data_IF_677279855205
#
_entry.id   IF_677279855205
#
_cell.length_a   1.000
_cell.length_b   1.000
_cell.length_c   1.000
_cell.angle_alpha   90.00
_cell.angle_beta   90.00
_cell.angle_gamma   90.00
#
_symmetry.space_group_name_H-M   'P 1'
#
loop_
_entity.id
_entity.type
_entity.pdbx_description
1 polymer ?
#
# COMPACT_ATOMS: atom_id res chain seq x y z
N UNK A 1 17.24 -6.71 -19.43
CA UNK A 1 16.60 -5.89 -19.58
C UNK A 1 17.33 -4.94 -18.60
N UNK A 2 18.55 -5.07 -17.95
CA UNK A 2 19.81 -4.81 -17.34
C UNK A 2 20.57 -4.41 -18.06
N UNK A 3 20.95 -4.73 -19.30
CA UNK A 3 22.15 -4.30 -20.13
C UNK A 3 22.18 -3.03 -20.68
N UNK A 4 21.00 -2.31 -20.93
CA UNK A 4 20.47 -0.94 -21.90
C UNK A 4 20.77 -0.24 -21.16
N UNK A 5 21.28 -0.03 -19.81
CA UNK A 5 21.64 1.10 -18.82
C UNK A 5 23.11 0.91 -18.68
N UNK A 6 23.75 -0.03 -18.76
CA UNK A 6 25.19 0.33 -18.24
C UNK A 6 26.13 0.24 -19.67
N UNK A 7 25.13 0.52 -20.99
CA UNK A 7 25.95 0.73 -21.95
C UNK A 7 25.98 2.46 -22.58
N UNK A 8 24.89 2.99 -21.87
CA UNK A 8 24.53 4.35 -21.78
C UNK A 8 25.51 5.20 -20.95
N UNK A 9 25.95 4.26 -19.63
CA UNK A 9 26.90 5.34 -19.10
C UNK A 9 28.72 5.61 -19.12
N UNK A 10 29.31 4.33 -19.99
CA UNK A 10 30.34 3.75 -20.51
C UNK A 10 30.67 4.90 -22.03
N UNK A 11 29.68 5.31 -22.80
CA UNK A 11 29.49 6.42 -23.95
C UNK A 11 29.54 7.86 -23.48
N UNK A 12 29.21 7.80 -22.23
CA UNK A 12 29.26 9.75 -21.44
C UNK A 12 30.77 9.53 -21.06
N UNK A 13 31.99 9.01 -20.79
CA UNK A 13 33.06 9.00 -20.30
C UNK A 13 34.00 9.23 -21.58
N UNK A 14 34.05 8.60 -22.81
CA UNK A 14 34.86 8.58 -23.94
C UNK A 14 34.91 9.91 -24.61
N UNK A 15 34.02 10.68 -24.17
CA UNK A 15 34.15 12.44 -25.34
C UNK A 15 34.41 13.63 -24.40
N UNK A 16 35.01 13.51 -22.66
CA UNK A 16 35.60 14.32 -22.60
C UNK A 16 37.38 14.19 -22.61
N UNK A 17 37.52 13.63 -23.47
CA UNK A 17 39.36 14.05 -23.23
C UNK A 17 39.62 14.24 -24.97
N UNK A 18 39.58 15.72 -25.52
CA UNK A 18 40.56 15.36 -26.32
C UNK A 18 39.66 16.83 -27.23
N UNK A 19 39.36 18.34 -26.45
CA UNK A 19 40.17 19.55 -27.65
C UNK A 19 40.58 20.62 -26.37
N UNK A 20 42.36 20.54 -26.74
CA UNK A 20 43.34 21.19 -27.00
C UNK A 20 42.99 21.93 -27.90
N UNK A 21 42.56 23.40 -27.11
CA UNK A 21 42.44 24.63 -28.16
C UNK A 21 43.88 25.07 -28.42
N UNK A 22 43.95 24.65 -29.09
CA UNK A 22 45.18 25.19 -30.27
C UNK A 22 44.78 26.45 -31.55
N UNK A 23 43.92 27.26 -30.86
CA UNK A 23 44.13 28.40 -32.14
C UNK A 23 45.05 29.73 -32.09
N UNK A 24 45.76 28.54 -33.23
CA UNK A 24 47.23 29.61 -33.64
C UNK A 24 46.54 30.98 -33.92
N UNK A 25 46.73 32.14 -33.23
CA UNK A 25 46.51 33.47 -33.83
C UNK A 25 47.29 33.32 -34.91
N UNK A 26 47.06 33.51 -36.53
CA UNK A 26 47.53 33.87 -37.18
C UNK A 26 47.24 35.74 -37.42
N UNK A 27 48.57 36.00 -36.97
CA UNK A 27 48.87 37.09 -37.51
C UNK A 27 49.35 37.06 -38.90
N UNK A 28 48.30 37.63 -39.27
CA UNK A 28 48.05 38.80 -40.80
C UNK A 28 48.39 39.70 -40.15
N UNK A 29 49.90 40.73 -39.75
CA UNK A 29 49.95 41.88 -40.60
C UNK A 29 50.19 42.12 -41.58
N UNK A 30 48.87 42.55 -42.25
CA UNK A 30 48.69 43.58 -43.31
C UNK A 30 48.93 44.48 -43.17
N UNK A 31 50.20 44.86 -43.93
CA UNK A 31 51.00 45.95 -44.08
C UNK A 31 49.80 47.06 -44.67
N UNK A 32 49.25 47.53 -44.53
CA UNK A 32 48.24 48.84 -44.77
C UNK A 32 49.56 50.02 -45.20
N UNK A 33 50.36 50.10 -45.92
CA UNK A 33 50.96 51.30 -46.18
C UNK A 33 49.90 52.59 -46.65
N UNK A 34 49.95 53.24 -44.92
CA UNK A 34 49.29 54.61 -45.05
C UNK A 34 50.55 55.21 -45.00
N UNK A 35 51.16 55.41 -46.93
CA UNK A 35 51.64 56.31 -47.20
C UNK A 35 51.12 58.39 -46.09
N UNK A 36 52.24 58.85 -45.25
CA UNK A 36 52.16 60.26 -44.88
C UNK A 36 52.54 60.71 -45.89
N UNK A 37 51.35 61.51 -46.69
CA UNK A 37 51.54 62.41 -47.58
C UNK A 37 52.53 63.74 -46.85
N UNK A 38 53.74 63.95 -47.19
CA UNK A 38 54.49 65.31 -46.29
C UNK A 38 53.99 66.41 -47.59
N UNK A 39 53.10 67.07 -46.51
CA UNK A 39 52.47 68.25 -47.18
C UNK A 39 53.36 69.46 -46.16
N UNK A 40 54.39 69.92 -45.74
CA UNK A 40 54.89 70.39 -44.61
C UNK A 40 53.83 71.75 -44.70
N UNK A 41 54.41 72.16 -43.23
CA UNK A 41 54.61 73.56 -41.96
C UNK A 41 55.24 73.43 -40.80
N UNK A 42 56.35 74.37 -41.08
CA UNK A 42 57.53 74.33 -40.00
C UNK A 42 56.64 75.54 -39.06
N UNK A 43 56.18 75.48 -37.72
CA UNK A 43 57.30 76.20 -36.78
C UNK A 43 56.82 75.84 -35.55
N UNK A 44 57.86 76.51 -34.81
CA UNK A 44 57.69 76.59 -33.03
C UNK A 44 57.61 75.35 -32.23
N UNK A 45 58.89 75.74 -31.43
CA UNK A 45 59.02 74.83 -30.54
C UNK A 45 57.86 73.61 -29.67
N UNK A 46 57.77 72.67 -29.65
CA UNK A 46 56.50 71.48 -29.05
C UNK A 46 57.07 70.35 -28.55
N UNK A 47 56.75 69.61 -27.32
CA UNK A 47 57.34 68.34 -26.78
C UNK A 47 56.50 67.35 -27.70
N UNK A 48 57.03 66.12 -27.30
CA UNK A 48 56.53 64.81 -27.94
C UNK A 48 55.67 65.35 -28.99
N UNK A 49 55.35 64.67 -30.29
CA UNK A 49 54.30 65.25 -31.07
C UNK A 49 53.01 64.62 -30.57
N UNK A 50 53.02 63.61 -29.74
CA UNK A 50 52.12 62.74 -29.07
C UNK A 50 51.10 63.45 -28.16
N UNK A 51 51.72 64.59 -27.63
CA UNK A 51 50.81 65.39 -26.59
C UNK A 51 50.66 66.63 -27.27
N UNK A 52 50.53 66.88 -28.56
CA UNK A 52 49.99 68.21 -29.06
C UNK A 52 48.28 68.43 -28.84
N UNK A 53 47.84 68.91 -27.58
CA UNK A 53 46.40 69.47 -27.14
C UNK A 53 45.89 69.79 -28.37
N UNK A 54 46.08 70.26 -29.66
CA UNK A 54 45.21 70.96 -30.49
C UNK A 54 44.41 69.92 -31.26
N UNK A 55 44.87 68.51 -30.99
CA UNK A 55 44.63 67.28 -31.44
C UNK A 55 43.59 66.49 -30.59
N UNK A 56 43.43 66.81 -28.99
CA UNK A 56 42.41 66.22 -28.30
C UNK A 56 41.42 66.27 -28.35
N UNK A 57 40.71 67.81 -28.79
CA UNK A 57 39.63 68.28 -28.85
C UNK A 57 38.50 67.07 -30.07
N UNK A 58 39.07 66.49 -31.02
CA UNK A 58 38.75 65.58 -32.13
C UNK A 58 38.43 64.13 -31.37
N UNK A 59 40.05 63.82 -31.01
CA UNK A 59 39.86 62.57 -30.33
C UNK A 59 38.70 62.67 -29.09
N UNK A 60 38.65 63.06 -28.06
CA UNK A 60 37.98 63.47 -26.83
C UNK A 60 36.20 63.28 -27.59
N UNK A 61 35.90 64.16 -28.84
CA UNK A 61 34.59 64.29 -29.53
C UNK A 61 34.30 62.55 -29.88
N UNK A 62 35.06 61.89 -30.61
CA UNK A 62 34.73 60.49 -30.88
C UNK A 62 34.82 60.01 -29.82
N UNK A 63 35.56 59.91 -28.67
CA UNK A 63 35.42 59.12 -27.27
C UNK A 63 34.18 59.18 -26.81
N UNK A 64 33.41 60.01 -26.83
CA UNK A 64 32.17 60.58 -26.29
C UNK A 64 30.72 59.79 -27.25
N UNK A 65 31.24 60.16 -28.71
CA UNK A 65 30.36 59.65 -29.56
C UNK A 65 30.14 58.44 -29.73
N UNK A 66 31.32 57.13 -29.47
CA UNK A 66 31.35 55.99 -29.31
C UNK A 66 31.09 55.67 -28.24
N UNK A 67 31.43 56.20 -27.10
CA UNK A 67 31.17 55.90 -25.57
C UNK A 67 29.47 56.11 -25.36
N UNK A 68 28.79 56.98 -26.02
CA UNK A 68 27.27 57.10 -26.42
C UNK A 68 26.56 56.21 -26.98
N UNK A 69 27.35 55.71 -28.22
CA UNK A 69 26.43 54.84 -28.90
C UNK A 69 26.83 53.50 -28.68
N UNK A 70 28.43 52.73 -27.84
CA UNK A 70 28.25 51.61 -26.85
C UNK A 70 27.02 51.62 -25.91
N UNK A 71 27.12 52.49 -25.33
CA UNK A 71 26.19 52.77 -23.77
C UNK A 71 24.41 52.64 -24.33
N UNK A 72 24.29 53.19 -25.64
CA UNK A 72 23.00 53.02 -26.05
C UNK A 72 22.60 51.20 -26.67
N UNK A 73 23.76 50.61 -27.40
CA UNK A 73 24.02 49.54 -27.52
C UNK A 73 23.80 48.64 -26.21
N UNK A 74 24.29 48.51 -25.10
CA UNK A 74 24.43 47.52 -23.91
C UNK A 74 23.20 48.03 -23.57
N UNK A 75 22.64 49.15 -23.30
CA UNK A 75 21.06 49.73 -22.38
C UNK A 75 19.95 49.17 -23.23
N UNK A 76 20.55 48.63 -24.75
CA UNK A 76 18.98 48.49 -25.41
C UNK A 76 18.92 47.26 -26.25
N UNK A 77 19.96 46.78 -25.82
CA UNK A 77 20.27 45.51 -26.62
C UNK A 77 20.75 44.53 -25.39
N UNK A 78 21.86 44.75 -24.87
CA UNK A 78 22.50 43.74 -23.97
C UNK A 78 22.19 43.23 -22.82
N UNK A 79 21.94 44.17 -21.96
CA UNK A 79 20.52 44.31 -20.81
C UNK A 79 19.66 43.52 -20.58
N UNK A 80 18.80 44.01 -21.61
CA UNK A 80 17.43 43.01 -21.67
C UNK A 80 17.45 42.26 -22.57
N UNK A 81 18.42 41.85 -23.02
CA UNK A 81 18.57 40.11 -23.29
C UNK A 81 19.40 39.14 -22.15
N UNK A 82 20.29 39.71 -21.80
CA UNK A 82 20.44 38.74 -20.05
C UNK A 82 19.25 39.25 -19.16
N UNK A 83 18.09 39.83 -19.07
CA UNK A 83 17.00 40.35 -17.97
C UNK A 83 15.93 39.53 -18.39
N UNK A 84 15.75 39.05 -19.74
CA UNK A 84 15.15 37.71 -19.77
C UNK A 84 15.47 36.52 -19.97
N UNK A 85 16.59 36.04 -19.84
CA UNK A 85 17.04 34.63 -19.94
C UNK A 85 17.17 34.50 -18.30
N UNK A 86 17.35 35.83 -17.40
CA UNK A 86 17.05 35.36 -15.86
C UNK A 86 15.44 35.28 -15.16
N UNK A 87 15.63 36.17 -16.35
CA UNK A 87 13.77 35.95 -15.85
C UNK A 87 12.83 34.65 -16.24
N UNK A 88 13.04 34.01 -17.44
CA UNK A 88 12.94 32.70 -17.44
C UNK A 88 13.08 31.81 -16.79
N UNK A 89 14.68 31.69 -16.26
CA UNK A 89 15.08 30.78 -15.56
C UNK A 89 14.61 30.90 -13.76
N UNK A 90 14.28 32.37 -13.49
CA UNK A 90 13.55 32.84 -12.40
C UNK A 90 12.02 31.52 -12.72
N UNK A 91 11.48 32.16 -13.44
CA UNK A 91 10.23 31.31 -13.36
C UNK A 91 10.15 30.24 -13.95
N UNK A 92 11.18 29.62 -14.63
CA UNK A 92 11.60 27.79 -14.46
C UNK A 92 11.68 27.30 -13.40
N UNK A 93 12.42 28.04 -11.77
CA UNK A 93 12.24 27.15 -11.21
C UNK A 93 11.45 27.65 -9.98
N UNK A 94 10.49 28.71 -10.03
CA UNK A 94 9.12 29.29 -9.34
C UNK A 94 8.52 28.15 -10.01
N UNK A 95 8.36 27.73 -10.97
CA UNK A 95 7.38 26.93 -11.54
C UNK A 95 7.33 25.36 -11.18
N UNK A 96 8.60 25.04 -11.13
CA UNK A 96 9.01 23.52 -10.64
C UNK A 96 9.23 23.07 -9.30
N UNK A 97 9.40 24.64 -8.39
CA UNK A 97 9.07 24.56 -6.57
C UNK A 97 7.13 24.71 -6.58
N UNK A 98 6.47 25.08 -7.36
CA UNK A 98 4.90 25.23 -7.41
C UNK A 98 5.22 23.78 -7.57
N UNK A 99 5.58 22.73 -8.60
CA UNK A 99 4.69 21.80 -9.35
C UNK A 99 5.41 20.67 -7.57
N UNK A 100 6.70 20.83 -7.40
CA UNK A 100 7.02 20.40 -6.08
C UNK A 100 5.96 20.13 -4.78
N UNK A 101 5.86 21.06 -5.02
CA UNK A 101 4.69 21.71 -3.62
C UNK A 101 3.32 21.28 -3.82
N UNK A 102 2.82 21.13 -5.15
CA UNK A 102 1.92 20.38 -5.23
C UNK A 102 1.81 18.78 -5.53
N UNK A 103 2.48 18.54 -6.00
CA UNK A 103 3.02 16.59 -6.12
C UNK A 103 3.16 16.47 -4.05
N UNK A 104 4.06 17.24 -3.37
CA UNK A 104 3.93 16.56 -2.19
C UNK A 104 2.26 16.73 -1.25
N UNK A 105 2.12 18.12 -1.83
CA UNK A 105 0.42 17.90 -0.83
C UNK A 105 -0.68 16.99 -1.54
N UNK A 106 -0.16 16.65 -2.81
CA UNK A 106 -1.07 15.25 -3.32
C UNK A 106 -0.68 14.45 -2.86
N UNK A 107 0.76 13.94 -2.54
CA UNK A 107 1.24 12.64 -1.81
C UNK A 107 1.00 12.71 -0.73
N UNK A 108 0.66 14.05 0.17
CA UNK A 108 0.15 13.97 1.69
C UNK A 108 -1.42 13.84 2.02
N UNK A 109 -1.88 14.24 0.61
CA UNK A 109 -3.40 13.97 0.80
C UNK A 109 -3.65 12.64 0.67
N UNK A 110 -2.97 11.96 -0.15
CA UNK A 110 -3.16 10.38 -0.66
C UNK A 110 -2.90 9.67 0.28
N UNK A 111 -1.88 9.94 1.12
CA UNK A 111 -1.32 9.21 2.28
C UNK A 111 -2.01 9.15 3.13
N UNK A 112 -2.64 10.24 3.27
CA UNK A 112 -3.76 10.47 4.60
C UNK A 112 -5.30 9.69 4.33
N UNK A 113 -5.64 9.53 2.86
CA UNK A 113 -6.89 8.62 2.56
C UNK A 113 -6.74 7.47 2.03
N UNK A 114 -5.46 6.79 2.01
CA UNK A 114 -4.65 5.70 2.65
C UNK A 114 -4.83 5.07 3.81
N UNK A 115 -4.27 5.60 4.98
CA UNK A 115 -4.80 5.69 5.98
C UNK A 115 -5.78 5.62 6.75
N UNK A 116 -6.68 6.37 6.41
CA UNK A 116 -8.24 6.52 6.92
C UNK A 116 -9.41 5.23 5.98
N UNK A 117 -8.60 4.80 4.46
CA UNK A 117 -9.32 3.72 4.27
C UNK A 117 -8.49 2.34 4.70
N UNK A 118 -7.40 2.70 5.51
CA UNK A 118 -7.14 1.38 6.42
C UNK A 118 -7.84 1.39 7.76
N UNK A 119 -7.88 2.08 8.44
CA UNK A 119 -8.20 2.36 9.78
C UNK A 119 -9.97 2.01 9.33
N UNK A 120 -10.53 2.13 8.10
CA UNK A 120 -12.27 2.39 8.25
C UNK A 120 -12.35 0.70 8.20
N UNK A 121 -10.98 0.03 7.33
CA UNK A 121 -11.76 -1.44 6.28
C UNK A 121 -10.88 -2.60 7.56
N UNK A 122 -10.39 -1.69 8.43
CA UNK A 122 -9.91 -2.55 9.70
C UNK A 122 -11.64 -2.54 10.90
N UNK A 123 -11.96 -1.39 11.04
CA UNK A 123 -13.08 -1.21 11.92
C UNK A 123 -13.99 -2.15 11.29
N UNK A 124 -14.21 -1.64 10.22
CA UNK A 124 -15.42 -2.93 9.09
C UNK A 124 -14.84 -4.03 9.42
N UNK A 125 -13.59 -4.81 9.37
CA UNK A 125 -13.61 -6.11 9.21
C UNK A 125 -13.98 -6.32 10.73
N UNK A 126 -13.29 -5.46 11.61
CA UNK A 126 -13.59 -5.91 13.40
C UNK A 126 -15.09 -6.16 13.87
N UNK A 127 -15.79 -5.04 13.28
CA UNK A 127 -17.27 -4.84 13.10
C UNK A 127 -17.78 -6.52 12.63
N UNK A 128 -17.31 -7.12 11.87
CA UNK A 128 -18.30 -8.00 11.20
C UNK A 128 -17.59 -9.14 11.70
N UNK A 129 -16.52 -9.16 12.24
CA UNK A 129 -16.00 -10.16 13.01
C UNK A 129 -17.04 -10.25 13.81
N UNK A 130 -17.38 -9.12 14.91
CA UNK A 130 -18.14 -9.21 16.30
C UNK A 130 -19.40 -9.86 15.72
N UNK A 131 -20.02 -9.18 14.73
CA UNK A 131 -21.72 -9.40 14.29
C UNK A 131 -21.51 -11.24 14.11
N UNK A 132 -20.92 -11.42 13.24
CA UNK A 132 -20.68 -12.89 13.46
C UNK A 132 -20.59 -13.45 14.22
N UNK A 133 -19.69 -13.54 15.63
CA UNK A 133 -19.41 -14.57 16.38
C UNK A 133 -21.16 -14.04 16.85
N UNK A 134 -21.45 -12.99 17.38
CA UNK A 134 -23.01 -12.75 18.22
C UNK A 134 -23.94 -13.93 16.99
N UNK A 135 -24.13 -13.57 15.64
CA UNK A 135 -24.95 -14.58 15.04
C UNK A 135 -24.96 -16.00 15.29
N UNK A 136 -23.69 -16.69 15.04
CA UNK A 136 -23.04 -17.74 15.67
C UNK A 136 -23.45 -18.91 16.63
N UNK A 137 -22.94 -17.45 17.62
CA UNK A 137 -23.09 -18.16 19.33
C UNK A 137 -24.75 -18.17 19.50
N UNK A 138 -25.56 -17.24 18.66
CA UNK A 138 -27.21 -17.23 18.66
C UNK A 138 -27.37 -18.17 18.17
N UNK A 139 -27.43 -18.86 16.87
CA UNK A 139 -27.72 -19.93 16.36
C UNK A 139 -27.02 -21.48 17.03
N UNK A 140 -26.01 -21.36 17.68
CA UNK A 140 -25.15 -22.35 18.58
C UNK A 140 -26.05 -22.57 19.31
N UNK A 141 -26.59 -21.58 20.25
CA UNK A 141 -27.33 -21.39 21.19
C UNK A 141 -28.65 -22.75 20.92
N UNK A 142 -29.31 -22.27 20.20
CA UNK A 142 -30.66 -22.52 19.48
C UNK A 142 -30.48 -23.90 19.22
N UNK A 143 -29.14 -24.40 18.22
CA UNK A 143 -29.72 -25.49 17.70
C UNK A 143 -28.74 -26.61 19.13
N UNK A 144 -28.29 -25.98 20.23
CA UNK A 144 -28.04 -26.98 21.68
C UNK A 144 -29.23 -27.30 22.12
N UNK A 145 -30.57 -26.35 22.45
CA UNK A 145 -31.62 -25.91 22.87
C UNK A 145 -32.65 -27.04 22.18
N UNK A 146 -32.41 -27.23 21.21
CA UNK A 146 -32.83 -27.71 19.74
C UNK A 146 -32.36 -29.74 20.35
N UNK A 147 -31.02 -29.97 20.63
CA UNK A 147 -30.68 -31.34 20.22
C UNK A 147 -31.04 -31.64 21.77
N UNK A 148 -30.98 -30.53 22.75
CA UNK A 148 -31.38 -31.18 24.22
C UNK A 148 -32.48 -31.19 24.51
N UNK A 149 -33.68 -31.26 23.36
CA UNK A 149 -35.18 -31.22 23.70
C UNK A 149 -34.81 -32.43 23.12
N UNK A 150 -34.31 -32.57 21.48
CA UNK A 150 -34.78 -33.98 20.95
C UNK A 150 -34.42 -35.13 21.69
N UNK A 151 -32.94 -34.96 22.41
CA UNK A 151 -32.12 -36.27 23.58
C UNK A 151 -33.39 -36.47 24.67
N UNK A 152 -33.68 -35.37 25.22
CA UNK A 152 -34.66 -35.41 26.23
C UNK A 152 -36.14 -35.81 26.03
N UNK A 153 -36.45 -36.04 24.32
CA UNK A 153 -37.60 -36.80 24.05
C UNK A 153 -37.38 -38.39 24.01
N UNK A 154 -36.24 -38.58 23.10
CA UNK A 154 -36.04 -39.98 22.79
C UNK A 154 -35.66 -40.68 24.25
N UNK A 155 -34.80 -40.46 25.48
CA UNK A 155 -34.72 -40.48 26.37
C UNK A 155 -35.99 -41.18 27.01
N UNK A 156 -36.96 -40.17 26.98
CA UNK A 156 -37.68 -40.25 27.81
C UNK A 156 -38.75 -41.53 26.90
N UNK A 157 -39.00 -41.52 25.73
CA UNK A 157 -39.61 -42.68 24.57
C UNK A 157 -38.86 -44.45 25.39
N UNK A 158 -37.73 -43.90 25.11
CA UNK A 158 -36.91 -45.59 25.41
C UNK A 158 -36.83 -45.78 26.40
N UNK A 159 -37.09 -44.87 27.82
CA UNK A 159 -37.69 -45.41 29.21
C UNK A 159 -38.83 -45.76 29.38
N UNK A 160 -39.74 -45.32 28.36
CA UNK A 160 -41.23 -45.81 28.43
C UNK A 160 -40.93 -47.08 28.00
N UNK A 161 -40.05 -47.50 26.33
CA UNK A 161 -40.05 -48.35 26.30
C UNK A 161 -39.54 -49.65 27.11
N UNK A 162 -38.38 -49.23 28.09
CA UNK A 162 -37.45 -50.10 28.69
C UNK A 162 -38.31 -50.41 30.06
N UNK A 163 -39.55 -49.75 30.19
CA UNK A 163 -40.69 -49.74 30.93
C UNK A 163 -41.63 -50.70 30.48
N UNK A 164 -42.06 -50.83 29.32
CA UNK A 164 -43.25 -52.23 28.73
C UNK A 164 -42.36 -53.48 28.24
N UNK A 165 -41.23 -53.06 28.15
CA UNK A 165 -40.09 -54.49 27.80
C UNK A 165 -40.06 -55.05 29.58
N UNK A 166 -40.24 -54.50 30.08
CA UNK A 166 -39.70 -54.68 31.71
C UNK A 166 -40.96 -55.70 32.01
N UNK A 167 -42.23 -54.82 32.06
CA UNK A 167 -43.81 -55.64 32.21
C UNK A 167 -43.77 -56.59 31.54
N UNK A 168 -43.80 -56.87 30.26
CA UNK A 168 -43.85 -57.92 29.38
C UNK A 168 -43.30 -59.14 29.77
N UNK A 169 -41.29 -58.87 30.13
CA UNK A 169 -40.43 -59.68 31.04
C UNK A 169 -41.19 -60.15 32.67
N UNK A 170 -41.56 -59.53 33.25
CA UNK A 170 -41.98 -60.22 34.23
C UNK A 170 -43.74 -61.02 34.05
N UNK A 171 -43.93 -60.58 33.23
CA UNK A 171 -45.24 -61.77 32.90
C UNK A 171 -44.87 -63.13 32.26
N UNK A 172 -44.22 -62.86 31.51
CA UNK A 172 -43.72 -63.99 30.67
C UNK A 172 -42.69 -64.95 31.45
N UNK A 173 -41.90 -63.84 32.55
CA UNK A 173 -41.38 -65.19 33.66
C UNK A 173 -42.27 -65.78 34.71
N UNK A 174 -43.50 -65.51 35.47
CA UNK A 174 -44.28 -66.00 35.84
C UNK A 174 -44.72 -66.82 35.03
N UNK A 175 -45.48 -66.70 33.86
CA UNK A 175 -46.36 -67.88 32.92
C UNK A 175 -45.01 -68.89 33.07
N UNK A 176 -43.65 -68.41 32.22
CA UNK A 176 -42.66 -70.10 32.36
C UNK A 176 -42.43 -70.60 34.14
N UNK A 177 -42.37 -69.51 35.16
CA UNK A 177 -42.39 -70.40 36.18
C UNK A 177 -43.14 -71.14 36.59
N UNK A 178 -44.53 -70.53 36.58
CA UNK A 178 -45.94 -71.62 36.52
C UNK A 178 -45.78 -72.96 35.85
N UNK A 179 -45.59 -72.81 34.45
CA UNK A 179 -45.31 -74.08 33.60
C UNK A 179 -44.37 -75.00 33.79
N UNK A 180 -42.85 -74.51 34.33
CA UNK A 180 -41.73 -75.21 34.80
C UNK A 180 -42.20 -75.89 36.24
N UNK A 181 -42.90 -75.00 37.29
CA UNK A 181 -43.61 -75.69 38.63
C UNK A 181 -44.46 -76.73 38.51
N UNK A 182 -45.22 -76.69 37.63
CA UNK A 182 -46.68 -77.76 37.04
C UNK A 182 -45.67 -79.06 36.62
N UNK A 183 -44.80 -78.88 36.01
CA UNK A 183 -44.37 -79.97 34.83
C UNK A 183 -43.33 -80.61 36.11
N UNK A 184 -42.98 -79.71 36.79
CA UNK A 184 -42.35 -80.52 38.44
C UNK A 184 -42.82 -81.11 39.02
N UNK A 185 -43.79 -81.00 39.38
CA UNK A 185 -45.18 -81.30 40.37
C UNK A 185 -45.75 -82.73 39.98
N UNK A 186 -46.05 -82.31 38.68
CA UNK A 186 -46.27 -83.68 37.82
C UNK A 186 -45.47 -84.21 37.54
N UNK A 187 -43.76 -84.06 37.75
CA UNK A 187 -42.90 -85.46 37.30
C UNK A 187 -43.07 -85.95 38.87
N UNK A 188 -42.64 -85.59 40.37
CA UNK A 188 -42.48 -85.80 41.34
C UNK A 188 -43.90 -86.42 41.65
N UNK A 189 -44.94 -86.79 40.70
CA UNK A 189 -45.80 -87.84 41.07
C UNK A 189 -47.42 -86.93 42.09
N UNK A 190 -47.07 -85.58 42.04
CA UNK A 190 -48.50 -84.93 42.62
C UNK A 190 -49.24 -84.57 41.76
N UNK A 191 -50.74 -83.95 42.32
CA UNK A 191 -51.43 -83.57 41.32
C UNK A 191 -51.57 -81.88 41.25
N UNK A 192 -50.95 -81.56 40.32
CA UNK A 192 -50.68 -80.11 39.64
C UNK A 192 -51.90 -79.29 39.99
N UNK A 193 -52.52 -78.51 41.19
CA UNK A 193 -53.66 -77.55 41.08
C UNK A 193 -53.29 -76.05 40.54
N UNK A 194 -53.55 -75.86 39.28
CA UNK A 194 -53.50 -75.15 39.00
C UNK A 194 -53.39 -73.13 39.77
N UNK A 195 -54.38 -73.29 40.36
CA UNK A 195 -54.22 -72.62 41.20
C UNK A 195 -53.65 -72.51 42.42
N UNK A 196 -53.08 -73.46 42.87
CA UNK A 196 -52.68 -73.33 44.44
C UNK A 196 -50.81 -73.26 43.84
N UNK A 197 -50.35 -73.34 42.24
CA UNK A 197 -49.33 -73.42 41.88
C UNK A 197 -49.15 -71.85 41.78
N UNK A 198 -50.40 -71.26 40.77
CA UNK A 198 -49.79 -70.07 40.51
C UNK A 198 -50.08 -69.54 41.79
N UNK A 199 -50.67 -69.43 43.00
CA UNK A 199 -50.82 -68.39 44.45
C UNK A 199 -49.38 -68.37 44.94
N UNK A 200 -48.83 -70.01 44.66
CA UNK A 200 -47.51 -70.01 45.48
C UNK A 200 -46.17 -69.30 44.53
N UNK A 201 -46.45 -69.27 43.14
CA UNK A 201 -45.13 -68.56 41.92
C UNK A 201 -45.12 -66.75 42.45
N UNK A 202 -46.84 -66.33 42.77
CA UNK A 202 -46.70 -64.91 42.76
C UNK A 202 -46.42 -64.89 43.82
N UNK A 203 -46.79 -65.61 44.77
CA UNK A 203 -46.35 -64.56 46.58
C UNK A 203 -44.65 -64.97 46.28
N UNK A 204 -44.08 -65.79 45.86
CA UNK A 204 -42.39 -65.72 45.36
C UNK A 204 -41.78 -65.09 45.08
N UNK A 205 -42.29 -64.56 43.99
CA UNK A 205 -42.02 -63.85 42.73
C UNK A 205 -42.39 -62.13 43.22
N UNK A 206 -43.39 -61.87 43.84
CA UNK A 206 -43.62 -60.70 45.10
C UNK A 206 -42.40 -60.42 45.75
N UNK A 207 -41.93 -61.35 46.50
CA UNK A 207 -40.64 -61.51 47.69
C UNK A 207 -39.12 -61.07 47.58
N UNK A 208 -39.63 -61.53 45.57
CA UNK A 208 -37.69 -61.20 45.10
C UNK A 208 -37.69 -59.93 44.39
N UNK A 209 -38.66 -59.09 44.37
CA UNK A 209 -39.05 -57.67 43.82
C UNK A 209 -38.82 -56.53 44.72
N UNK A 210 -38.64 -56.89 45.87
CA UNK A 210 -38.85 -55.92 46.62
C UNK A 210 -36.97 -55.90 47.55
#
# INVERSE_FOLDING_TARGET
>A
MFSLLQEAATTAVETTEGVVVTDEAAHGADAATHGVDAAGHATEAAGLPQLDIATFGNQIFWLVVTLVVLYLVLSRVALPRIAAVLSDRQGAVTGDLMAAEEFKQKAKEAEAAYDKALADARSEAQAIVAQNRTEIQTELDAAIAKADAEISARAAESEARIREIRASADESAREVARDVTAQLVSSFGGNADDAAVASAVDARMKGAVQ
#
